data_IF_355147805282
#
_entry.id   IF_355147805282
#
_cell.length_a   1.000
_cell.length_b   1.000
_cell.length_c   1.000
_cell.angle_alpha   90.00
_cell.angle_beta   90.00
_cell.angle_gamma   90.00
#
_symmetry.space_group_name_H-M   'P 1'
#
loop_
_entity.id
_entity.type
_entity.pdbx_description
1 polymer ?
#
# COMPACT_ATOMS: atom_id res chain seq x y z
N UNK A 1 10.38 29.25 15.05
CA UNK A 1 11.19 29.48 15.53
C UNK A 1 11.76 29.04 16.16
N UNK A 2 10.84 29.03 16.02
CA UNK A 2 11.91 29.14 16.57
C UNK A 2 11.78 28.61 16.80
N UNK A 3 12.36 28.19 16.31
CA UNK A 3 12.99 28.10 16.50
C UNK A 3 13.44 27.91 17.12
N UNK A 4 13.06 27.55 16.58
CA UNK A 4 14.23 27.88 17.11
C UNK A 4 14.62 26.88 17.29
N UNK A 5 14.40 26.86 17.58
CA UNK A 5 14.86 26.14 17.94
C UNK A 5 15.17 25.46 17.96
N UNK A 6 15.14 25.03 17.55
CA UNK A 6 15.51 24.75 18.03
C UNK A 6 15.92 24.30 17.88
N UNK A 7 15.98 24.15 17.90
CA UNK A 7 16.72 23.52 18.01
C UNK A 7 17.12 22.99 17.88
N UNK A 8 17.24 23.12 17.99
CA UNK A 8 16.90 22.80 17.73
C UNK A 8 17.69 21.73 18.32
N UNK A 9 17.70 22.22 18.29
CA UNK A 9 17.87 21.54 17.97
C UNK A 9 17.67 20.54 18.22
N UNK A 10 17.67 20.72 17.73
CA UNK A 10 18.03 20.21 18.00
C UNK A 10 17.68 19.36 18.00
N UNK A 11 17.88 19.18 17.55
CA UNK A 11 17.84 18.70 17.90
C UNK A 11 18.08 17.76 17.19
N UNK A 12 17.84 17.81 17.20
CA UNK A 12 18.15 16.64 16.98
C UNK A 12 17.61 16.47 17.21
N UNK A 13 17.46 16.78 16.45
CA UNK A 13 17.66 15.79 16.52
C UNK A 13 17.50 14.87 16.38
N UNK A 14 17.69 15.14 16.32
CA UNK A 14 17.71 13.97 15.79
C UNK A 14 17.74 13.83 15.86
N UNK A 15 17.33 13.16 15.72
CA UNK A 15 17.66 13.01 15.69
C UNK A 15 17.54 12.40 15.22
N UNK A 16 17.44 12.53 15.27
CA UNK A 16 17.50 11.42 15.05
C UNK A 16 17.12 10.66 14.61
N UNK A 17 17.15 10.42 14.91
CA UNK A 17 17.28 10.17 14.51
C UNK A 17 16.71 9.39 14.61
N UNK A 18 16.86 9.03 14.45
CA UNK A 18 16.99 8.51 14.08
C UNK A 18 16.47 8.08 14.44
N UNK A 19 16.37 7.91 13.99
CA UNK A 19 16.38 7.04 14.80
C UNK A 19 16.22 6.17 14.06
N UNK A 20 15.84 6.38 14.06
CA UNK A 20 15.61 5.79 13.32
C UNK A 20 15.69 5.60 13.29
N UNK A 21 16.06 5.57 12.88
CA UNK A 21 16.30 5.00 12.62
C UNK A 21 15.68 3.70 12.84
N UNK A 22 16.26 4.17 12.77
CA UNK A 22 16.00 3.20 13.42
C UNK A 22 15.47 1.90 12.02
N UNK A 23 15.71 1.81 10.73
CA UNK A 23 15.33 1.47 10.46
C UNK A 23 14.65 0.02 10.61
N UNK A 24 15.45 -0.56 11.35
CA UNK A 24 14.48 -1.64 11.76
C UNK A 24 12.78 -1.64 11.93
N UNK A 25 12.65 -0.41 11.90
CA UNK A 25 10.70 -0.58 12.13
C UNK A 25 10.90 -0.16 10.78
N UNK A 26 11.46 -0.94 9.65
CA UNK A 26 10.40 -0.97 8.30
C UNK A 26 9.39 -1.46 8.13
N UNK A 27 8.04 -0.78 7.88
CA UNK A 27 6.94 -1.33 7.76
C UNK A 27 6.79 -1.96 6.53
N UNK A 28 6.45 -2.57 6.57
CA UNK A 28 5.45 -3.41 5.23
C UNK A 28 4.64 -1.96 4.01
N UNK A 29 5.31 -2.85 2.94
CA UNK A 29 4.82 -1.65 2.13
C UNK A 29 4.38 -2.25 0.56
N UNK A 30 3.08 -2.11 0.51
CA UNK A 30 2.25 -2.36 -0.52
C UNK A 30 2.09 -1.47 -1.75
N UNK A 31 2.59 -1.72 -2.99
CA UNK A 31 2.72 -1.09 -4.28
C UNK A 31 2.01 -1.72 -4.87
N UNK A 32 0.06 -0.86 -5.21
CA UNK A 32 -0.89 -1.46 -5.63
C UNK A 32 -1.48 -0.76 -7.00
N UNK A 33 -1.43 -1.57 -7.86
CA UNK A 33 -1.68 -0.53 -9.08
C UNK A 33 -2.88 -1.50 -9.88
N UNK A 34 -3.76 -0.65 -10.04
CA UNK A 34 -5.21 -1.14 -10.56
C UNK A 34 -5.12 -0.72 -11.90
N UNK A 35 -5.15 -1.71 -12.99
CA UNK A 35 -5.15 -0.70 -14.75
C UNK A 35 -6.77 -1.08 -15.03
N UNK A 36 -7.15 -0.20 -15.59
CA UNK A 36 -8.62 -0.48 -16.23
C UNK A 36 -8.10 -0.36 -17.99
N UNK A 37 -8.37 -1.87 -18.41
CA UNK A 37 -8.45 -2.02 -20.01
C UNK A 37 -9.40 -1.68 -20.22
N UNK A 38 -10.38 -1.02 -19.70
CA UNK A 38 -11.72 -0.93 -20.82
C UNK A 38 -11.69 -0.10 -21.19
N UNK A 39 -13.03 0.63 -21.48
CA UNK A 39 -13.32 2.37 -22.12
C UNK A 39 -13.86 2.95 -21.11
N UNK A 40 -14.62 2.40 -20.23
CA UNK A 40 -15.30 3.37 -19.27
C UNK A 40 -14.56 3.46 -17.77
N UNK A 41 -14.74 4.65 -17.03
CA UNK A 41 -14.63 4.79 -15.99
C UNK A 41 -14.94 3.88 -14.69
N UNK A 42 -13.88 3.58 -14.09
CA UNK A 42 -14.64 2.94 -12.61
C UNK A 42 -14.55 3.17 -11.51
N UNK A 43 -15.24 2.76 -10.39
CA UNK A 43 -14.81 3.59 -8.84
C UNK A 43 -14.20 2.02 -8.18
N UNK A 44 -13.32 1.82 -7.74
CA UNK A 44 -12.79 1.28 -7.16
C UNK A 44 -12.10 1.61 -5.45
N UNK A 45 -12.29 0.31 -4.82
CA UNK A 45 -12.57 0.54 -2.96
C UNK A 45 -10.98 -0.44 -2.79
N UNK A 46 -10.05 0.09 -2.14
CA UNK A 46 -8.70 -0.93 -1.32
C UNK A 46 -9.16 -0.59 -0.18
N UNK A 47 -9.00 -1.58 0.24
CA UNK A 47 -9.45 -2.02 1.85
C UNK A 47 -7.60 -2.92 1.83
N UNK A 48 -6.90 -2.70 3.22
CA UNK A 48 -6.17 -3.54 3.70
C UNK A 48 -6.06 -3.64 4.47
N UNK A 49 -6.46 -4.99 5.44
CA UNK A 49 -6.09 -4.70 6.47
C UNK A 49 -5.27 -6.77 7.30
N UNK A 50 -4.80 -6.20 8.63
CA UNK A 50 -4.14 -7.42 9.02
C UNK A 50 -4.67 -8.94 9.27
N UNK A 51 -4.15 -9.65 9.96
CA UNK A 51 -4.97 -10.77 9.88
C UNK A 51 -5.55 -10.66 11.92
N UNK A 52 -4.90 -9.74 12.40
CA UNK A 52 -6.05 -9.42 13.86
C UNK A 52 -7.22 -8.66 13.25
N UNK A 53 -7.43 -7.83 12.26
CA UNK A 53 -8.38 -7.22 11.61
C UNK A 53 -7.94 -5.62 11.79
N UNK A 54 -7.13 -5.59 11.97
CA UNK A 54 -6.85 -3.92 11.90
C UNK A 54 -6.70 -3.32 10.42
N UNK A 55 -7.38 -1.96 10.37
CA UNK A 55 -7.36 -1.58 9.01
C UNK A 55 -6.06 -0.71 8.79
N UNK A 56 -5.50 -0.94 7.58
CA UNK A 56 -4.17 0.34 7.81
C UNK A 56 -4.69 1.12 6.17
N UNK A 57 -5.65 0.51 5.69
CA UNK A 57 -6.00 1.28 4.27
C UNK A 57 -7.37 0.97 4.00
N UNK A 58 -8.27 2.47 3.93
CA UNK A 58 -9.63 2.48 3.26
C UNK A 58 -10.07 3.30 2.31
N UNK A 59 -10.00 2.97 1.26
CA UNK A 59 -10.11 4.17 0.75
C UNK A 59 -10.42 4.12 -1.26
N UNK A 60 -11.20 4.98 -1.83
CA UNK A 60 -11.90 4.55 -2.82
C UNK A 60 -11.34 5.97 -4.24
N UNK A 61 -11.40 5.14 -5.36
CA UNK A 61 -11.08 6.05 -6.40
C UNK A 61 -11.08 5.98 -7.57
N UNK A 62 -11.77 6.78 -8.58
CA UNK A 62 -11.91 6.69 -9.83
C UNK A 62 -10.78 6.14 -10.94
N UNK A 63 -10.87 5.56 -11.20
CA UNK A 63 -9.69 4.93 -12.45
C UNK A 63 -10.45 5.31 -13.96
N UNK A 64 -10.02 6.21 -14.54
CA UNK A 64 -10.16 5.92 -16.37
C UNK A 64 -10.34 5.13 -16.82
N UNK A 65 -10.95 5.22 -18.30
CA UNK A 65 -10.25 3.85 -18.50
C UNK A 65 -9.06 4.12 -19.77
N UNK A 66 -8.72 2.77 -19.99
CA UNK A 66 -7.07 2.88 -20.69
C UNK A 66 -6.49 3.25 -18.97
N UNK A 67 -6.13 3.28 -18.17
CA UNK A 67 -5.60 4.26 -17.24
C UNK A 67 -5.30 3.35 -15.90
N UNK A 68 -3.87 3.43 -15.44
CA UNK A 68 -3.66 2.60 -14.73
C UNK A 68 -3.19 3.75 -13.48
N UNK A 69 -3.56 3.09 -12.27
CA UNK A 69 -3.83 3.93 -11.03
C UNK A 69 -2.80 3.12 -10.09
N UNK A 70 -1.89 4.24 -9.42
CA UNK A 70 -1.21 3.28 -8.32
C UNK A 70 -1.86 3.73 -7.05
N UNK A 71 -1.80 2.93 -5.90
CA UNK A 71 -2.02 3.23 -4.55
C UNK A 71 -0.83 2.71 -3.76
N UNK A 72 -0.47 3.46 -2.50
CA UNK A 72 0.62 2.83 -1.66
C UNK A 72 0.14 2.55 -0.55
N UNK A 73 0.38 1.59 -0.03
CA UNK A 73 0.16 1.21 1.54
C UNK A 73 0.83 1.03 2.63
N UNK A 74 1.07 1.26 3.47
CA UNK A 74 2.14 1.30 4.25
C UNK A 74 1.30 0.28 5.47
N UNK A 75 1.29 -1.12 6.01
CA UNK A 75 1.35 -2.07 6.54
C UNK A 75 2.10 -1.86 8.19
N UNK A 76 1.84 -3.03 8.79
CA UNK A 76 2.54 -3.74 9.72
C UNK A 76 3.91 -3.99 9.57
N UNK A 77 4.57 -4.67 10.48
CA UNK A 77 6.07 -4.95 10.75
C UNK A 77 5.77 -6.69 10.43
N UNK A 78 4.89 -7.29 10.70
CA UNK A 78 4.66 -8.53 10.99
C UNK A 78 3.56 -9.24 10.49
N UNK A 79 3.12 -10.62 10.15
CA UNK A 79 1.42 -10.82 9.88
C UNK A 79 1.61 -11.12 8.71
N UNK A 80 0.47 -11.36 8.10
CA UNK A 80 -0.38 -11.61 7.26
C UNK A 80 -1.07 -10.40 7.07
N UNK A 81 -1.23 -10.14 5.57
CA UNK A 81 -1.94 -8.58 5.52
C UNK A 81 -2.79 -9.24 4.32
N UNK A 82 -3.36 -8.20 4.03
CA UNK A 82 -4.47 -8.58 3.07
C UNK A 82 -5.33 -7.68 2.20
N UNK A 83 -4.92 -7.34 1.02
CA UNK A 83 -5.67 -6.19 0.32
C UNK A 83 -6.63 -6.64 -0.24
N UNK A 84 -8.17 -6.24 -0.24
CA UNK A 84 -8.90 -6.38 -1.33
C UNK A 84 -9.46 -5.56 -2.25
N UNK A 85 -9.50 -5.55 -3.48
CA UNK A 85 -9.94 -4.13 -4.15
C UNK A 85 -11.15 -4.79 -5.14
N UNK A 86 -12.54 -3.95 -4.79
CA UNK A 86 -13.32 -4.30 -5.59
C UNK A 86 -14.17 -3.06 -6.37
N UNK A 87 -14.94 -3.66 -7.02
CA UNK A 87 -15.58 -2.57 -7.96
C UNK A 87 -17.26 -2.95 -8.19
N UNK A 88 -17.81 -2.53 -9.11
CA UNK A 88 -19.34 -2.81 -8.86
C UNK A 88 -19.34 -4.14 -8.90
N UNK A 89 -19.01 -4.96 -9.68
CA UNK A 89 -19.64 -6.32 -9.69
C UNK A 89 -18.44 -7.24 -9.88
N UNK A 90 -16.99 -6.92 -9.31
CA UNK A 90 -15.94 -7.62 -9.21
C UNK A 90 -14.91 -7.48 -8.12
N UNK A 91 -13.96 -8.33 -7.56
CA UNK A 91 -13.24 -8.31 -6.71
C UNK A 91 -11.78 -8.92 -7.05
N UNK A 92 -11.06 -8.27 -6.31
CA UNK A 92 -9.28 -8.83 -6.41
C UNK A 92 -8.87 -9.00 -5.40
N UNK A 93 -7.79 -9.65 -4.74
CA UNK A 93 -7.29 -10.04 -3.32
C UNK A 93 -5.94 -10.11 -3.60
N UNK A 94 -5.17 -9.44 -2.86
CA UNK A 94 -3.24 -10.15 -2.96
C UNK A 94 -2.88 -10.33 -1.43
N UNK A 95 -2.51 -10.61 -0.78
CA UNK A 95 -2.23 -11.20 0.44
C UNK A 95 -0.64 -11.55 0.14
N UNK A 96 0.22 -10.82 1.54
CA UNK A 96 1.64 -11.09 1.70
C UNK A 96 1.54 -11.20 3.22
N UNK A 97 2.68 -11.36 3.58
CA UNK A 97 3.31 -11.96 4.84
C UNK A 97 4.35 -10.99 4.96
N UNK A 98 3.85 -9.44 5.99
CA UNK A 98 4.61 -8.10 6.22
C UNK A 98 6.12 -9.04 7.29
N UNK A 99 6.48 -10.18 7.56
CA UNK A 99 7.41 -10.23 8.36
C UNK A 99 8.67 -10.73 7.46
N UNK A 100 8.27 -11.37 6.20
CA UNK A 100 8.91 -11.76 5.23
C UNK A 100 9.30 -10.90 4.48
N UNK A 101 7.89 -9.81 3.78
CA UNK A 101 8.39 -9.13 2.48
C UNK A 101 8.13 -7.63 2.98
N UNK A 102 9.20 -6.85 2.92
CA UNK A 102 9.09 -5.44 3.22
C UNK A 102 8.22 -4.63 2.09
N UNK A 103 8.56 -5.30 0.95
CA UNK A 103 7.60 -4.56 -0.37
C UNK A 103 7.26 -5.00 -1.14
N UNK A 104 5.97 -5.28 -1.38
CA UNK A 104 4.78 -6.30 -1.97
C UNK A 104 4.57 -5.35 -3.03
N UNK A 105 4.79 -5.91 -4.68
CA UNK A 105 3.96 -5.37 -5.45
C UNK A 105 2.62 -6.10 -6.13
N UNK A 106 1.10 -5.52 -6.08
CA UNK A 106 0.49 -6.33 -6.61
C UNK A 106 -0.25 -5.65 -7.53
N UNK A 107 -1.21 -6.41 -8.82
CA UNK A 107 -1.21 -5.56 -9.94
C UNK A 107 -3.22 -6.45 -10.09
N UNK A 108 -3.68 -5.05 -10.58
CA UNK A 108 -5.01 -5.79 -10.58
C UNK A 108 -5.53 -5.41 -12.07
N UNK A 109 -5.84 -6.48 -12.40
CA UNK A 109 -5.87 -5.87 -14.13
C UNK A 109 -7.07 -6.03 -14.71
N UNK A 110 -8.23 -5.09 -15.35
CA UNK A 110 -9.66 -5.44 -15.40
C UNK A 110 -9.19 -5.03 -17.22
N UNK A 111 -9.91 -6.19 -17.48
CA UNK A 111 -10.35 -6.14 -19.17
C UNK A 111 -12.15 -6.48 -19.11
N UNK A 112 -12.61 -6.43 -20.30
CA UNK A 112 -14.35 -6.81 -20.26
C UNK A 112 -14.49 -7.91 -19.91
N UNK A 113 -15.48 -8.30 -18.84
CA UNK A 113 -15.37 -9.09 -18.24
C UNK A 113 -14.67 -10.09 -17.64
N UNK A 114 -13.65 -9.53 -17.23
CA UNK A 114 -12.50 -10.55 -16.48
C UNK A 114 -11.47 -9.31 -15.52
N UNK A 115 -11.10 -10.12 -14.33
CA UNK A 115 -10.31 -9.75 -13.71
C UNK A 115 -8.77 -10.37 -13.45
N UNK A 116 -7.99 -10.19 -13.66
CA UNK A 116 -6.58 -10.59 -13.55
C UNK A 116 -5.90 -10.04 -12.19
N UNK A 117 -5.52 -11.00 -11.74
CA UNK A 117 -4.45 -10.61 -10.37
C UNK A 117 -3.04 -11.07 -10.26
N UNK A 118 -1.98 -10.21 -10.49
CA UNK A 118 -0.52 -10.48 -10.07
C UNK A 118 -0.10 -10.12 -9.19
N UNK A 119 0.66 -10.73 -8.31
CA UNK A 119 1.54 -10.22 -7.25
C UNK A 119 2.91 -10.81 -6.75
N UNK A 120 3.80 -10.08 -5.89
CA UNK A 120 5.50 -10.64 -6.24
C UNK A 120 5.68 -10.03 -5.00
N UNK A 121 6.38 -10.24 -4.09
CA UNK A 121 7.65 -9.47 -2.87
C UNK A 121 8.49 -9.06 -3.57
N UNK A 122 9.04 -8.14 -3.55
CA UNK A 122 10.00 -7.30 -4.67
C UNK A 122 11.07 -6.80 -4.17
N UNK A 123 10.95 -7.22 -2.28
CA UNK A 123 11.93 -6.51 -1.83
C UNK A 123 11.46 -7.55 0.29
N UNK A 124 12.70 -8.91 -0.33
CA UNK A 124 12.32 -9.18 0.99
C UNK A 124 13.06 -8.86 2.11
N UNK A 125 13.16 -9.50 3.53
CA UNK A 125 13.44 -9.11 4.55
C UNK A 125 14.31 -10.19 5.01
#
# INVERSE_FOLDING_TARGET
>A
MNRRHFVAAAAATSVAGCTGLFGSEQRSRLDLTVQNEGTEPIIVRVVVVDDDGTTYEDTSDRVEGGVARAFEVVGGTDGRHEATVTGDDWEGQVAWDAGTCALFDGRVRLTDGSVEVASECVDFR
#
